data_IF_780302560019
#
_entry.id   IF_780302560019
#
_cell.length_a   1.000
_cell.length_b   1.000
_cell.length_c   1.000
_cell.angle_alpha   90.00
_cell.angle_beta   90.00
_cell.angle_gamma   90.00
#
_symmetry.space_group_name_H-M   'P 1'
#
loop_
_entity.id
_entity.type
_entity.pdbx_description
1 polymer ?
#
# COMPACT_ATOMS: atom_id res chain seq x y z
N UNK A 1 34.72 -13.46 11.35
CA UNK A 1 33.64 -12.25 9.86
C UNK A 1 33.41 -11.21 10.03
N UNK A 2 34.79 -10.07 9.48
CA UNK A 2 34.04 -8.99 9.97
C UNK A 2 32.52 -8.68 9.25
N UNK A 3 32.08 -6.91 9.62
CA UNK A 3 30.84 -6.54 9.34
C UNK A 3 31.18 -6.62 7.10
N UNK A 4 32.07 -6.23 6.52
CA UNK A 4 32.29 -5.86 5.18
C UNK A 4 32.41 -7.30 4.67
N UNK A 5 32.91 -8.05 5.32
CA UNK A 5 32.78 -9.77 4.43
C UNK A 5 31.34 -10.18 4.37
N UNK A 6 30.58 -10.49 5.49
CA UNK A 6 28.62 -10.36 5.55
C UNK A 6 28.37 -9.61 4.18
N UNK A 7 28.84 -8.05 3.93
CA UNK A 7 28.20 -7.55 2.54
C UNK A 7 29.01 -8.06 1.17
N UNK A 8 30.32 -8.56 1.45
CA UNK A 8 31.03 -9.12 0.14
C UNK A 8 30.57 -10.55 0.28
N UNK A 9 29.87 -11.37 0.78
CA UNK A 9 29.59 -13.01 0.73
C UNK A 9 27.85 -12.62 -0.06
N UNK A 10 27.47 -11.86 0.07
CA UNK A 10 26.02 -11.17 -0.24
C UNK A 10 25.86 -11.64 -1.99
N UNK A 11 25.58 -12.91 -2.05
CA UNK A 11 25.58 -13.37 -3.96
C UNK A 11 23.89 -13.73 -4.41
N UNK A 12 23.33 -13.49 -3.61
CA UNK A 12 21.32 -14.18 -4.00
C UNK A 12 21.51 -13.42 -5.34
N UNK A 13 21.06 -11.55 -5.53
CA UNK A 13 20.84 -10.54 -6.58
C UNK A 13 21.93 -11.05 -7.50
N UNK A 14 23.11 -11.39 -7.72
CA UNK A 14 24.43 -11.40 -8.59
C UNK A 14 24.12 -12.74 -9.09
N UNK A 15 23.68 -13.94 -8.40
CA UNK A 15 23.31 -15.35 -8.88
C UNK A 15 21.79 -15.01 -9.72
N UNK A 16 21.13 -14.19 -9.37
CA UNK A 16 19.95 -13.85 -10.41
C UNK A 16 20.16 -13.22 -11.82
N UNK A 17 21.29 -12.42 -11.28
CA UNK A 17 21.88 -11.47 -12.78
C UNK A 17 22.71 -12.26 -13.67
N UNK A 18 23.24 -13.15 -13.42
CA UNK A 18 23.95 -14.07 -14.06
C UNK A 18 23.52 -14.93 -14.87
N UNK A 19 21.92 -15.30 -14.18
CA UNK A 19 21.41 -16.07 -15.17
C UNK A 19 20.08 -15.09 -15.88
N UNK A 20 19.98 -13.69 -15.84
CA UNK A 20 19.36 -13.24 -16.34
C UNK A 20 17.50 -13.00 -15.91
N UNK A 21 17.48 -13.48 -15.12
CA UNK A 21 16.36 -13.74 -13.77
C UNK A 21 16.18 -12.34 -12.98
N UNK A 22 16.69 -11.20 -12.77
CA UNK A 22 17.10 -10.11 -11.65
C UNK A 22 16.08 -9.32 -12.56
N UNK A 23 14.76 -9.36 -11.64
CA UNK A 23 13.76 -8.89 -12.05
C UNK A 23 13.32 -7.42 -11.41
N UNK A 24 14.68 -7.26 -10.41
CA UNK A 24 14.46 -5.81 -9.52
C UNK A 24 14.84 -4.65 -10.01
N UNK A 25 14.31 -3.09 -9.94
CA UNK A 25 15.45 -2.25 -10.26
C UNK A 25 14.96 -1.86 -11.52
N UNK A 26 13.84 -2.57 -12.13
CA UNK A 26 13.44 -1.82 -13.39
C UNK A 26 13.47 -0.67 -14.13
N UNK A 27 14.16 -0.36 -15.13
CA UNK A 27 13.69 1.18 -15.71
C UNK A 27 13.30 1.25 -16.40
N UNK A 28 11.92 2.74 -16.20
CA UNK A 28 10.85 2.47 -16.90
C UNK A 28 10.99 3.73 -17.60
N UNK A 29 10.79 4.13 -18.61
CA UNK A 29 11.29 5.09 -19.80
C UNK A 29 10.40 5.92 -20.16
N UNK A 30 9.46 5.77 -19.29
CA UNK A 30 7.96 6.80 -19.80
C UNK A 30 7.33 7.42 -18.72
N UNK A 31 6.13 7.88 -18.89
CA UNK A 31 5.52 7.90 -17.67
C UNK A 31 4.84 6.62 -17.03
N UNK A 32 3.88 6.78 -15.86
CA UNK A 32 3.51 5.70 -15.44
C UNK A 32 2.00 5.43 -15.62
N UNK A 33 1.44 4.96 -16.88
CA UNK A 33 0.32 4.73 -17.32
C UNK A 33 0.17 3.34 -17.38
N UNK A 34 -1.38 2.91 -18.38
CA UNK A 34 -1.46 1.60 -18.49
C UNK A 34 -0.60 0.56 -19.45
N UNK A 35 0.43 1.45 -20.08
CA UNK A 35 1.58 1.08 -20.74
C UNK A 35 2.77 1.79 -20.80
N UNK A 36 3.87 1.23 -20.31
CA UNK A 36 5.44 2.12 -20.42
C UNK A 36 5.90 1.64 -20.82
N UNK A 37 7.03 2.40 -21.52
CA UNK A 37 8.42 2.14 -22.30
C UNK A 37 9.35 0.82 -21.13
N UNK A 38 9.79 0.08 -21.44
CA UNK A 38 10.64 -0.44 -21.05
C UNK A 38 11.72 -1.29 -21.80
N UNK A 39 12.74 -1.25 -21.65
CA UNK A 39 14.40 -1.87 -22.88
C UNK A 39 13.70 -1.31 -24.30
N UNK A 40 13.16 0.06 -24.19
CA UNK A 40 12.41 0.49 -25.65
C UNK A 40 11.19 -0.33 -26.08
N UNK A 41 10.75 -1.31 -25.72
CA UNK A 41 9.35 -1.62 -26.16
C UNK A 41 8.60 -0.96 -25.36
N UNK A 42 7.03 -0.76 -25.31
CA UNK A 42 5.87 -0.64 -25.33
C UNK A 42 5.40 -1.90 -24.50
N UNK A 43 5.09 -2.11 -23.25
CA UNK A 43 4.27 -2.81 -22.66
C UNK A 43 3.46 -3.15 -21.77
N UNK A 44 2.28 -3.28 -21.57
CA UNK A 44 1.29 -3.44 -20.36
C UNK A 44 1.40 -3.35 -18.75
N UNK A 45 1.42 -2.35 -18.17
CA UNK A 45 1.37 -2.73 -17.10
C UNK A 45 0.64 -3.17 -16.13
N UNK A 46 0.92 -4.40 -15.31
CA UNK A 46 0.35 -4.40 -14.11
C UNK A 46 0.74 -5.12 -12.72
N UNK A 47 1.93 -4.01 -12.45
CA UNK A 47 2.62 -4.45 -11.68
C UNK A 47 3.13 -2.81 -10.73
N UNK A 48 1.67 -1.85 -11.29
CA UNK A 48 1.67 -0.47 -10.57
C UNK A 48 0.76 -0.62 -9.67
N UNK A 49 0.82 0.42 -8.75
CA UNK A 49 -0.44 0.54 -7.45
C UNK A 49 -0.80 1.95 -7.70
N UNK A 50 -0.87 2.33 -9.32
CA UNK A 50 -1.84 3.68 -9.56
C UNK A 50 -3.17 3.44 -9.90
N UNK A 51 -3.85 2.83 -8.79
CA UNK A 51 -5.40 2.12 -9.19
C UNK A 51 -6.12 3.09 -9.48
N UNK A 52 -6.17 4.23 -9.07
CA UNK A 52 -6.60 5.12 -10.49
C UNK A 52 -6.96 6.16 -11.64
N UNK A 53 -5.18 5.52 -11.64
CA UNK A 53 -4.86 6.25 -13.04
C UNK A 53 -4.27 7.19 -12.74
N UNK A 54 -4.09 8.04 -11.53
CA UNK A 54 -3.89 9.80 -11.54
C UNK A 54 -2.46 10.17 -11.49
N UNK A 55 -1.62 9.32 -12.07
CA UNK A 55 0.03 9.87 -11.92
C UNK A 55 0.16 10.68 -13.28
N UNK A 56 -0.62 10.33 -14.59
CA UNK A 56 -0.06 11.19 -15.49
C UNK A 56 -1.57 11.98 -15.58
N UNK A 57 -2.33 12.33 -14.79
CA UNK A 57 -3.27 13.43 -15.10
C UNK A 57 -2.99 14.47 -15.17
N UNK A 58 -3.25 15.41 -16.29
CA UNK A 58 -3.13 16.49 -16.67
C UNK A 58 -3.81 17.56 -15.40
N UNK A 59 -4.78 17.76 -14.93
CA UNK A 59 -5.08 18.36 -13.22
C UNK A 59 -3.93 17.97 -12.36
N UNK A 60 -3.61 16.92 -12.11
CA UNK A 60 -2.79 17.00 -11.14
C UNK A 60 -1.46 17.20 -11.11
N UNK A 61 -0.66 16.67 -12.44
CA UNK A 61 0.55 17.86 -13.27
C UNK A 61 0.30 19.36 -12.83
N UNK A 62 -0.79 19.86 -13.75
CA UNK A 62 -0.88 21.26 -13.45
C UNK A 62 -0.75 21.84 -12.48
N UNK A 63 -1.55 21.57 -11.06
CA UNK A 63 -1.71 21.59 -9.83
C UNK A 63 0.07 21.54 -9.15
N UNK A 64 0.50 20.30 -9.25
CA UNK A 64 1.82 20.78 -8.99
C UNK A 64 2.85 21.24 -9.94
N UNK A 65 2.69 21.91 -10.84
CA UNK A 65 3.26 22.85 -11.77
C UNK A 65 3.25 24.48 -11.15
N UNK A 66 2.05 24.38 -10.93
CA UNK A 66 1.23 25.82 -10.25
C UNK A 66 1.65 26.03 -8.48
N UNK A 67 1.80 25.19 -7.73
CA UNK A 67 2.65 24.86 -6.54
C UNK A 67 4.12 24.91 -6.56
N UNK A 68 4.69 24.17 -7.30
CA UNK A 68 6.13 25.23 -7.78
C UNK A 68 6.17 26.69 -8.14
N UNK A 69 5.72 27.15 -8.97
CA UNK A 69 5.54 28.09 -9.37
C UNK A 69 5.62 29.27 -7.94
N UNK A 70 4.78 28.92 -7.06
CA UNK A 70 3.83 30.03 -5.79
C UNK A 70 5.20 29.22 -4.66
N UNK A 71 5.90 28.23 -4.44
CA UNK A 71 5.76 28.01 -2.95
C UNK A 71 7.65 27.53 -3.32
N UNK A 72 7.85 27.26 -4.97
CA UNK A 72 9.16 26.42 -5.13
C UNK A 72 9.30 25.23 -5.03
N UNK A 73 10.37 24.69 -5.13
CA UNK A 73 10.84 23.63 -4.98
C UNK A 73 10.40 22.28 -3.79
N UNK A 74 10.88 23.00 -2.58
CA UNK A 74 10.73 22.49 -1.03
C UNK A 74 10.66 23.32 -0.08
N UNK A 75 10.70 23.10 0.82
CA UNK A 75 10.17 23.65 2.14
C UNK A 75 11.39 23.84 3.36
N UNK A 76 12.64 23.71 2.88
CA UNK A 76 13.96 23.65 3.46
C UNK A 76 13.78 23.62 4.51
N UNK A 77 12.78 22.83 5.46
CA UNK A 77 12.49 22.51 6.76
C UNK A 77 11.17 21.51 7.09
N UNK A 78 11.21 20.91 8.29
CA UNK A 78 10.35 20.02 9.11
C UNK A 78 9.14 20.82 9.45
N UNK A 79 7.94 20.40 9.51
CA UNK A 79 6.83 20.61 9.52
C UNK A 79 6.51 21.23 10.85
N UNK A 80 7.24 20.82 11.56
CA UNK A 80 7.64 21.65 13.68
C UNK A 80 8.40 22.95 13.71
N UNK A 81 8.85 23.07 11.95
CA UNK A 81 9.81 24.90 12.57
C UNK A 81 9.47 25.34 11.70
N UNK A 82 10.28 25.29 10.02
CA UNK A 82 9.30 26.66 8.89
C UNK A 82 8.90 25.97 7.60
N UNK A 83 8.94 24.49 7.83
CA UNK A 83 8.02 23.75 6.55
C UNK A 83 7.04 23.22 6.48
N UNK A 84 6.01 23.99 7.34
CA UNK A 84 4.14 24.22 7.25
C UNK A 84 3.91 25.54 6.30
N UNK A 85 3.52 25.03 5.21
CA UNK A 85 2.48 25.63 4.53
C UNK A 85 0.93 26.17 4.47
N UNK A 86 0.06 27.12 3.91
CA UNK A 86 -0.77 27.05 4.01
C UNK A 86 -1.67 25.40 3.29
N UNK A 87 -1.21 24.69 2.07
CA UNK A 87 -1.90 23.73 1.33
C UNK A 87 -1.39 23.02 2.07
N UNK A 88 -0.77 22.67 2.97
CA UNK A 88 -0.35 21.33 4.14
C UNK A 88 -1.57 21.61 4.83
N UNK A 89 -2.41 22.58 5.26
CA UNK A 89 -3.23 22.77 6.11
C UNK A 89 -4.81 22.48 5.52
N UNK A 90 -4.59 22.47 4.19
CA UNK A 90 -6.07 22.67 3.25
C UNK A 90 -5.99 21.15 3.17
N UNK A 91 -4.27 20.45 2.61
CA UNK A 91 -4.61 18.94 2.42
C UNK A 91 -5.05 17.93 3.53
N UNK A 92 -4.47 18.74 4.86
CA UNK A 92 -5.01 17.91 6.06
C UNK A 92 -6.52 17.88 6.25
N UNK A 93 -7.15 19.26 6.06
CA UNK A 93 -8.83 19.17 5.97
C UNK A 93 -8.99 18.69 5.19
N UNK A 94 -8.73 18.53 4.08
CA UNK A 94 -9.21 17.89 3.08
C UNK A 94 -9.28 16.03 3.22
N UNK A 95 -8.43 15.81 3.67
CA UNK A 95 -7.71 14.27 4.23
C UNK A 95 -8.62 14.08 5.35
N UNK A 96 -8.94 14.13 6.56
CA UNK A 96 -9.78 14.57 7.40
C UNK A 96 -11.69 13.74 7.05
N UNK A 97 -11.62 15.20 6.33
CA UNK A 97 -13.04 14.74 5.39
C UNK A 97 -13.31 13.61 4.99
N UNK A 98 -12.43 13.31 4.13
CA UNK A 98 -12.22 11.93 2.83
C UNK A 98 -12.71 10.84 3.66
N UNK A 99 -11.93 10.60 4.56
CA UNK A 99 -11.88 9.55 5.81
C UNK A 99 -12.87 9.32 6.85
N UNK A 100 -13.56 10.76 6.82
CA UNK A 100 -14.76 10.91 8.05
C UNK A 100 -13.76 10.88 9.37
N UNK A 101 -12.85 11.32 9.72
CA UNK A 101 -12.45 12.00 10.88
C UNK A 101 -12.32 13.31 11.40
N UNK A 102 -11.84 13.91 12.30
CA UNK A 102 -11.65 15.39 13.26
C UNK A 102 -11.04 15.90 12.31
N UNK A 103 -9.69 15.45 12.25
CA UNK A 103 -8.02 16.28 12.03
C UNK A 103 -6.90 15.13 11.68
N UNK A 104 -6.53 15.47 10.32
CA UNK A 104 -5.48 14.32 9.86
C UNK A 104 -4.05 15.01 10.05
N UNK A 105 -2.89 14.45 9.41
CA UNK A 105 -1.81 15.29 10.15
C UNK A 105 -1.14 14.22 8.42
N UNK A 106 -0.31 15.33 8.26
CA UNK A 106 0.66 14.56 6.66
C UNK A 106 2.15 14.49 7.37
N UNK A 107 2.67 13.30 6.69
CA UNK A 107 3.80 13.08 6.57
C UNK A 107 4.44 13.13 5.24
N UNK A 108 5.89 12.92 5.13
CA UNK A 108 6.56 12.88 3.84
C UNK A 108 6.70 11.53 3.18
N UNK A 109 6.00 10.57 3.73
CA UNK A 109 5.88 9.07 3.23
C UNK A 109 4.65 8.53 3.91
N UNK A 110 4.58 7.31 3.29
CA UNK A 110 3.53 6.32 4.31
C UNK A 110 4.24 5.81 5.30
N UNK A 111 5.40 5.35 5.05
CA UNK A 111 6.06 4.52 5.96
C UNK A 111 6.53 5.14 7.29
N UNK A 112 6.80 6.68 6.77
CA UNK A 112 7.13 7.39 8.32
C UNK A 112 5.42 7.39 8.99
N UNK A 113 4.71 7.39 8.45
CA UNK A 113 3.30 7.75 9.31
C UNK A 113 3.44 6.70 10.27
N UNK A 114 3.55 5.11 10.25
CA UNK A 114 3.28 4.20 11.22
C UNK A 114 4.52 4.42 12.11
N UNK A 115 5.97 4.51 11.40
CA UNK A 115 6.87 4.99 12.82
C UNK A 115 6.59 6.06 13.55
N UNK A 116 6.13 6.79 12.91
CA UNK A 116 5.73 8.14 13.82
C UNK A 116 4.38 7.91 14.54
N UNK A 117 3.60 7.57 14.16
CA UNK A 117 2.60 7.36 15.13
C UNK A 117 2.79 6.05 16.12
N UNK A 118 2.91 4.79 15.75
CA UNK A 118 3.12 3.86 16.58
C UNK A 118 4.53 4.10 17.90
N UNK A 119 5.96 5.06 17.41
CA UNK A 119 6.46 4.89 18.29
C UNK A 119 6.32 6.12 19.43
N UNK A 120 5.22 7.08 18.81
CA UNK A 120 4.69 8.42 19.86
C UNK A 120 3.63 7.94 20.95
N UNK A 121 2.84 6.87 20.12
CA UNK A 121 1.72 6.41 21.06
C UNK A 121 1.67 5.53 22.35
N UNK A 122 2.30 4.58 21.77
CA UNK A 122 2.52 3.57 22.53
C UNK A 122 4.36 3.13 22.82
N UNK A 123 4.42 2.69 24.38
CA UNK A 123 5.34 2.85 25.08
C UNK A 123 5.78 1.67 25.88
N UNK A 124 6.97 1.76 27.01
CA UNK A 124 7.17 0.89 28.29
C UNK A 124 6.43 -0.34 28.61
N UNK A 125 4.90 0.29 28.68
CA UNK A 125 4.01 -0.26 29.45
C UNK A 125 3.18 -0.50 28.88
N UNK A 126 2.49 -0.53 27.32
CA UNK A 126 1.71 -0.55 26.67
C UNK A 126 2.36 -1.82 26.00
N UNK A 127 0.96 -2.73 24.69
CA UNK A 127 1.26 -3.29 23.84
C UNK A 127 0.85 -3.20 22.64
N UNK A 128 1.49 -3.90 21.09
CA UNK A 128 1.09 -3.42 19.91
C UNK A 128 0.40 -4.45 19.59
N UNK A 129 -0.19 -5.29 19.25
CA UNK A 129 -0.64 -6.20 18.77
C UNK A 129 -1.03 -5.97 17.22
N UNK A 130 -0.44 -6.52 16.21
CA UNK A 130 -0.25 -7.36 14.69
C UNK A 130 -0.53 -7.86 13.86
N UNK A 131 -0.85 -8.12 12.97
CA UNK A 131 -1.33 -9.33 11.95
C UNK A 131 0.04 -9.59 11.57
N UNK A 132 0.40 -11.23 11.48
CA UNK A 132 1.84 -11.56 11.35
C UNK A 132 1.82 -11.44 9.29
N UNK A 133 1.55 -10.69 8.89
CA UNK A 133 1.32 -10.25 7.16
C UNK A 133 1.45 -8.84 7.19
N UNK A 134 0.91 -8.29 8.27
CA UNK A 134 0.99 -6.69 8.51
C UNK A 134 2.72 -5.98 7.49
N UNK A 135 2.63 -4.96 6.93
CA UNK A 135 3.32 -4.15 6.41
C UNK A 135 4.46 -3.95 7.01
N UNK A 136 5.91 -4.22 6.57
CA UNK A 136 7.31 -3.75 7.22
C UNK A 136 7.04 -2.36 8.03
N UNK A 137 6.53 -1.47 7.83
CA UNK A 137 6.66 -0.05 8.54
C UNK A 137 5.53 -0.48 9.53
N UNK A 138 5.04 -0.68 10.03
CA UNK A 138 3.93 -1.20 11.33
C UNK A 138 5.36 -2.26 11.65
N UNK A 139 5.57 -3.21 11.66
CA UNK A 139 6.41 -4.11 11.92
C UNK A 139 8.24 -3.05 12.70
N UNK A 140 8.35 -2.09 12.04
CA UNK A 140 9.56 -1.02 12.10
C UNK A 140 8.94 0.04 13.12
N UNK A 141 7.70 0.60 12.85
CA UNK A 141 7.15 1.26 13.92
C UNK A 141 6.87 0.64 15.04
N UNK A 142 6.43 -0.40 15.19
CA UNK A 142 6.34 -0.95 16.47
C UNK A 142 7.66 -1.41 17.14
N UNK A 143 8.62 -2.11 16.59
CA UNK A 143 9.97 -1.82 17.01
C UNK A 143 10.99 -0.28 17.60
N UNK A 144 10.20 0.73 17.10
CA UNK A 144 10.66 1.66 17.50
C UNK A 144 10.45 2.42 18.83
N UNK A 145 9.03 2.10 19.21
CA UNK A 145 8.68 2.32 20.26
C UNK A 145 8.41 1.56 21.69
N UNK A 146 9.37 0.83 21.47
CA UNK A 146 9.62 0.39 23.10
C UNK A 146 8.51 -0.54 23.75
N UNK A 147 7.47 -0.83 23.22
CA UNK A 147 6.29 -1.33 23.67
C UNK A 147 6.36 -2.93 23.07
N UNK A 148 5.63 -3.72 24.04
CA UNK A 148 5.59 -4.97 23.71
C UNK A 148 4.91 -5.21 22.27
N UNK A 149 5.56 -6.33 21.89
CA UNK A 149 4.83 -6.51 20.56
C UNK A 149 4.16 -7.76 20.59
N UNK A 150 2.79 -8.35 19.91
CA UNK A 150 1.73 -9.58 20.03
C UNK A 150 1.97 -9.68 19.07
N UNK A 151 1.96 -10.61 18.16
CA UNK A 151 1.85 -11.24 16.88
C UNK A 151 0.67 -11.97 16.58
N UNK A 152 -0.53 -12.18 15.92
CA UNK A 152 -1.54 -12.72 15.74
C UNK A 152 -1.50 -13.22 14.53
N UNK A 153 -2.20 -14.52 14.23
CA UNK A 153 -2.22 -15.20 12.76
C UNK A 153 -3.38 -14.80 11.96
N UNK A 154 -2.54 -14.10 10.28
CA UNK A 154 -3.26 -13.62 9.79
C UNK A 154 -5.02 -14.20 9.49
N UNK A 155 -5.54 -13.13 9.69
CA UNK A 155 -7.05 -12.93 9.51
C UNK A 155 -7.90 -14.07 10.60
N UNK A 156 -6.90 -14.31 11.52
CA UNK A 156 -7.23 -15.47 12.61
C UNK A 156 -7.88 -14.44 13.97
N UNK A 157 -9.37 -14.31 13.68
CA UNK A 157 -9.80 -13.47 14.93
C UNK A 157 -9.83 -14.45 16.16
N UNK A 158 -10.34 -15.55 16.34
CA UNK A 158 -9.78 -16.57 17.22
C UNK A 158 -8.32 -16.30 18.24
N UNK A 159 -7.52 -16.35 17.47
CA UNK A 159 -6.15 -16.32 17.78
C UNK A 159 -5.90 -14.63 18.12
N UNK A 160 -6.72 -13.43 17.46
CA UNK A 160 -6.51 -12.28 18.02
C UNK A 160 -7.19 -11.78 19.65
N UNK A 161 -8.36 -12.84 19.60
CA UNK A 161 -8.75 -12.88 20.92
C UNK A 161 -8.39 -13.32 22.21
N UNK A 162 -7.62 -14.32 21.71
CA UNK A 162 -6.49 -15.31 23.04
C UNK A 162 -5.15 -14.14 23.34
N UNK A 163 -4.75 -13.35 21.84
CA UNK A 163 -4.45 -12.76 22.48
C UNK A 163 -4.18 -11.60 23.20
N UNK A 164 -5.29 -11.24 22.66
CA UNK A 164 -5.92 -9.77 23.47
C UNK A 164 -6.67 -10.20 25.57
N UNK A 165 -6.99 -11.31 25.37
CA UNK A 165 -7.07 -11.89 26.94
C UNK A 165 -5.98 -12.20 27.35
N UNK A 166 -4.95 -12.54 26.99
CA UNK A 166 -3.39 -12.68 27.63
C UNK A 166 -2.87 -11.21 28.01
N UNK A 167 -3.49 -9.74 27.24
CA UNK A 167 -3.10 -8.56 27.57
C UNK A 167 -3.83 -7.90 28.20
N UNK A 168 -5.27 -8.79 28.81
CA UNK A 168 -6.35 -8.15 29.27
C UNK A 168 -6.46 -6.46 30.38
N UNK A 169 -4.97 -6.83 31.53
CA UNK A 169 -4.68 -5.89 32.36
C UNK A 169 -3.65 -4.79 31.40
N UNK A 170 -3.14 -4.70 30.29
CA UNK A 170 -2.36 -4.07 29.87
C UNK A 170 -3.15 -3.25 28.43
N UNK A 171 -2.90 -1.51 28.46
CA UNK A 171 -2.97 -0.90 27.53
C UNK A 171 -2.46 -1.33 26.14
N UNK A 172 -3.69 -1.49 24.98
CA UNK A 172 -3.59 -2.47 23.74
C UNK A 172 -3.77 -1.45 22.63
N UNK A 173 -2.69 -1.10 21.68
CA UNK A 173 -3.15 -0.85 20.22
C UNK A 173 -3.28 -1.73 19.56
N UNK A 174 -4.29 -1.84 18.87
CA UNK A 174 -4.50 -3.16 17.08
C UNK A 174 -4.06 -2.41 16.57
N UNK A 175 -2.94 -2.85 15.36
CA UNK A 175 -2.90 -1.95 14.30
C UNK A 175 -2.87 -3.18 13.22
N UNK A 176 -3.70 -2.81 12.43
CA UNK A 176 -3.79 -4.31 10.56
C UNK A 176 -3.98 -3.10 9.48
N UNK A 177 -3.23 -3.66 8.31
CA UNK A 177 -3.61 -3.26 7.15
C UNK A 177 -4.77 -3.98 6.85
N UNK A 178 -5.55 -2.80 6.26
CA UNK A 178 -6.92 -2.94 5.79
C UNK A 178 -7.36 -4.07 4.56
N UNK A 179 -6.47 -3.48 3.81
CA UNK A 179 -6.06 -4.62 2.34
C UNK A 179 -4.57 -4.63 2.10
N UNK A 180 -4.46 -6.40 2.78
CA UNK A 180 -3.08 -6.88 2.47
C UNK A 180 -2.40 -6.73 1.01
N UNK A 181 -1.05 -6.48 1.30
CA UNK A 181 -0.72 -6.04 -0.09
C UNK A 181 -0.30 -7.07 -1.08
N UNK A 182 0.11 -8.49 -0.09
CA UNK A 182 0.27 -9.16 -1.36
C UNK A 182 -0.73 -10.62 -1.79
N UNK A 183 -1.81 -10.61 -0.60
CA UNK A 183 -2.46 -11.37 -1.12
C UNK A 183 -3.75 -10.94 -1.38
N UNK A 184 -3.97 -9.51 -1.60
CA UNK A 184 -5.04 -8.68 -1.45
C UNK A 184 -6.35 -9.28 -1.09
N UNK A 185 -6.61 -9.49 -0.03
CA UNK A 185 -7.52 -9.65 1.05
C UNK A 185 -8.09 -8.73 2.14
N UNK A 186 -8.90 -8.64 2.60
CA UNK A 186 -9.65 -7.82 3.48
C UNK A 186 -9.26 -8.14 4.95
N UNK A 187 -8.99 -7.10 5.70
CA UNK A 187 -8.83 -7.38 7.27
C UNK A 187 -10.43 -7.56 7.81
N UNK A 188 -10.55 -8.65 8.65
CA UNK A 188 -11.80 -8.54 8.99
C UNK A 188 -12.45 -7.66 10.28
N UNK A 189 -12.22 -6.71 9.61
CA UNK A 189 -12.68 -5.45 10.35
C UNK A 189 -13.52 -5.55 11.08
N UNK A 190 -14.99 -6.19 10.96
CA UNK A 190 -16.51 -5.72 11.82
C UNK A 190 -15.83 -6.57 12.76
N UNK A 191 -14.99 -8.17 13.05
CA UNK A 191 -14.50 -8.89 13.83
C UNK A 191 -13.28 -8.06 14.49
N UNK A 192 -12.90 -7.54 14.54
CA UNK A 192 -11.28 -6.56 15.01
C UNK A 192 -12.41 -5.78 15.68
N UNK A 193 -13.32 -4.75 15.23
CA UNK A 193 -13.81 -3.85 15.92
C UNK A 193 -14.20 -4.50 17.34
N UNK A 194 -15.14 -5.62 17.02
CA UNK A 194 -16.16 -5.73 18.00
C UNK A 194 -14.78 -6.37 18.95
N UNK A 195 -13.61 -7.02 19.09
CA UNK A 195 -12.59 -7.33 20.21
C UNK A 195 -12.25 -6.03 20.56
N UNK A 196 -11.73 -5.34 19.73
CA UNK A 196 -11.12 -3.94 20.27
C UNK A 196 -12.00 -3.54 21.18
N UNK A 197 -13.45 -2.88 21.20
CA UNK A 197 -14.28 -3.14 22.12
C UNK A 197 -14.03 -3.57 23.30
N UNK A 198 -14.95 -4.97 23.41
CA UNK A 198 -15.05 -6.20 24.00
C UNK A 198 -13.21 -5.61 25.10
N UNK A 199 -12.11 -5.81 24.71
CA UNK A 199 -10.67 -5.74 25.52
C UNK A 199 -10.16 -4.20 25.56
N UNK A 200 -11.50 -3.28 25.54
CA UNK A 200 -10.27 -1.86 25.27
C UNK A 200 -9.26 -1.84 24.67
N UNK A 201 -9.07 -1.68 23.57
CA UNK A 201 -7.70 -1.86 22.83
C UNK A 201 -8.72 -0.59 22.09
N UNK A 202 -7.17 0.60 21.51
CA UNK A 202 -7.32 1.38 20.52
C UNK A 202 -7.15 0.81 18.86
N UNK A 203 -7.66 0.96 18.15
CA UNK A 203 -7.76 0.51 16.73
C UNK A 203 -7.64 0.90 15.76
N UNK A 204 -6.13 0.79 15.25
CA UNK A 204 -5.80 1.75 14.03
C UNK A 204 -5.58 1.34 12.80
N UNK A 205 -5.92 1.55 11.36
CA UNK A 205 -5.63 0.76 10.11
C UNK A 205 -5.07 1.69 9.22
N UNK A 206 -3.95 1.04 9.14
CA UNK A 206 -3.67 1.13 7.81
C UNK A 206 -4.18 0.64 6.05
N UNK A 207 -4.79 1.85 6.22
CA UNK A 207 -5.57 1.58 4.65
C UNK A 207 -4.94 2.73 3.54
N UNK A 208 -3.34 1.95 3.22
CA UNK A 208 -2.85 2.12 2.27
C UNK A 208 -3.09 1.62 0.63
N UNK A 209 -3.68 0.49 1.37
CA UNK A 209 -4.37 -0.21 -0.09
C UNK A 209 -5.62 -0.12 -0.48
N UNK A 210 -6.80 0.47 0.85
CA UNK A 210 -8.08 0.73 0.58
C UNK A 210 -8.81 2.20 0.13
N UNK A 211 -7.80 3.18 0.30
CA UNK A 211 -8.12 4.69 0.15
C UNK A 211 -8.12 4.32 -1.26
N UNK A 212 -8.99 5.06 -2.05
CA UNK A 212 -9.07 5.14 -3.25
C UNK A 212 -9.40 4.06 -3.83
N UNK A 213 -9.93 2.79 -3.17
CA UNK A 213 -9.91 1.22 -3.75
C UNK A 213 -11.58 0.94 -2.80
N UNK A 214 -11.81 1.18 -1.67
CA UNK A 214 -12.60 0.40 -1.33
C UNK A 214 -13.34 1.82 -0.40
N UNK A 215 -14.97 1.14 -0.33
CA UNK A 215 -15.36 2.30 0.21
C UNK A 215 -16.21 3.10 -0.67
N UNK A 216 -17.01 4.20 -0.43
CA UNK A 216 -18.46 4.64 -1.33
C UNK A 216 -17.00 5.88 -1.84
N UNK A 217 -16.90 6.20 -2.40
CA UNK A 217 -16.15 6.96 -3.34
C UNK A 217 -14.52 7.01 -2.88
N UNK A 218 -14.62 5.87 -2.57
CA UNK A 218 -12.89 5.76 -2.31
C UNK A 218 -12.09 5.93 -0.87
N UNK A 219 -13.61 6.14 -0.12
CA UNK A 219 -13.09 6.45 1.81
C UNK A 219 -12.45 5.42 1.93
N UNK A 220 -11.87 4.42 1.77
CA UNK A 220 -10.89 3.57 2.64
C UNK A 220 -12.00 2.14 3.12
N UNK A 221 -11.42 1.05 3.94
CA UNK A 221 -11.74 0.09 4.47
C UNK A 221 -12.87 0.17 5.07
N UNK A 222 -12.74 1.10 6.13
CA UNK A 222 -13.62 1.11 7.59
C UNK A 222 -14.87 2.06 6.90
N UNK A 223 -14.88 2.95 5.97
CA UNK A 223 -15.90 3.20 5.13
C UNK A 223 -16.81 2.03 4.46
N UNK A 224 -15.89 1.14 4.08
CA UNK A 224 -16.52 0.42 3.35
C UNK A 224 -17.15 -0.43 4.08
N UNK A 225 -16.98 -1.07 5.47
CA UNK A 225 -17.99 -1.62 6.46
C UNK A 225 -18.65 -0.91 7.30
N UNK A 226 -18.90 0.54 7.04
CA UNK A 226 -19.63 1.22 7.62
C UNK A 226 -19.26 1.31 9.17
N UNK A 227 -17.92 1.11 9.60
CA UNK A 227 -17.07 1.00 10.80
C UNK A 227 -16.07 2.44 10.84
N UNK A 228 -16.10 3.08 10.01
CA UNK A 228 -15.27 4.49 10.44
C UNK A 228 -15.58 5.65 11.98
N UNK A 229 -16.72 5.35 12.42
CA UNK A 229 -16.73 5.90 14.21
C UNK A 229 -16.19 4.86 14.94
N UNK A 230 -15.60 3.52 14.68
CA UNK A 230 -15.13 2.38 15.54
C UNK A 230 -13.82 2.30 15.53
N UNK A 231 -13.09 2.74 14.33
CA UNK A 231 -11.36 2.88 14.17
C UNK A 231 -11.40 4.16 14.65
N UNK A 232 -10.29 3.91 15.83
CA UNK A 232 -9.67 5.55 16.11
C UNK A 232 -8.69 6.31 15.51
N UNK A 233 -8.04 5.51 14.81
CA UNK A 233 -6.77 5.85 13.54
C UNK A 233 -6.95 5.73 12.29
N UNK A 234 -6.95 5.95 11.04
CA UNK A 234 -7.22 5.70 10.13
C UNK A 234 -5.59 6.47 9.45
N UNK A 235 -4.73 5.73 8.94
CA UNK A 235 -3.45 6.14 8.16
C UNK A 235 -3.56 5.77 6.76
N UNK A 236 -3.34 6.61 5.76
CA UNK A 236 -3.25 6.07 4.30
C UNK A 236 -1.72 6.68 3.87
N UNK A 237 -1.66 6.26 2.78
CA UNK A 237 -0.65 6.95 1.98
C UNK A 237 -0.96 7.72 0.53
N UNK A 238 0.08 8.28 -0.13
CA UNK A 238 -0.34 9.04 -1.14
C UNK A 238 0.57 8.34 -2.38
N UNK A 239 1.41 7.04 -2.32
CA UNK A 239 1.85 6.35 -3.31
C UNK A 239 1.70 5.89 -4.18
N UNK A 240 -0.40 5.60 -4.02
CA UNK A 240 -0.72 4.63 -5.02
C UNK A 240 -1.85 5.31 -5.74
N UNK A 241 -3.33 5.26 -4.65
CA UNK A 241 -4.64 5.79 -5.92
C UNK A 241 -4.42 7.41 -5.91
N UNK A 242 -3.26 8.05 -4.73
CA UNK A 242 -3.74 9.45 -4.69
C UNK A 242 -2.08 9.83 -5.49
N UNK A 243 -1.73 9.25 -5.81
CA UNK A 243 -0.59 9.35 -7.54
C UNK A 243 0.93 10.33 -7.42
N UNK A 244 1.12 10.76 -5.52
CA UNK A 244 2.28 11.23 -5.28
C UNK A 244 3.01 10.35 -4.27
N UNK A 245 3.76 11.18 -3.56
CA UNK A 245 4.50 10.86 -2.64
C UNK A 245 3.99 11.46 -0.93
N UNK A 246 4.25 10.97 0.43
CA UNK A 246 3.07 10.99 1.63
C UNK A 246 2.92 10.14 1.91
N UNK A 247 1.78 10.28 2.98
CA UNK A 247 0.98 9.48 3.92
C UNK A 247 0.30 11.03 4.71
N UNK A 248 -0.40 9.80 5.56
CA UNK A 248 -1.38 10.58 6.76
C UNK A 248 -2.14 9.73 7.87
N UNK A 249 -2.13 10.13 8.90
CA UNK A 249 -2.59 9.82 9.69
C UNK A 249 -3.89 10.48 10.15
N UNK A 250 -5.71 9.95 10.50
CA UNK A 250 -6.42 11.00 10.71
C UNK A 250 -6.95 10.03 12.01
N UNK A 251 -7.91 10.80 12.87
CA UNK A 251 -8.36 11.07 14.22
C UNK A 251 -9.09 11.52 14.87
N UNK A 252 -8.80 11.62 16.30
CA UNK A 252 -9.63 12.57 16.94
C UNK A 252 -8.58 13.76 17.01
N UNK A 253 -9.00 15.14 17.18
CA UNK A 253 -8.10 16.02 17.38
C UNK A 253 -6.88 15.99 18.10
N UNK A 254 -7.33 15.70 19.60
CA UNK A 254 -5.90 15.40 20.49
C UNK A 254 -5.31 14.30 20.60
N UNK A 255 -5.56 13.32 19.71
CA UNK A 255 -4.76 12.23 19.60
C UNK A 255 -3.79 12.68 18.24
N UNK A 256 -4.13 13.23 17.40
CA UNK A 256 -3.58 14.12 16.52
C UNK A 256 -2.67 15.02 16.72
N UNK A 257 -3.03 16.49 17.71
CA UNK A 257 -2.74 17.29 18.34
C UNK A 257 -1.41 16.15 19.63
N UNK A 258 -1.53 15.31 19.73
CA UNK A 258 -0.45 14.59 20.33
C UNK A 258 0.73 14.27 19.25
N UNK A 259 0.45 13.07 18.51
CA UNK A 259 1.14 12.84 17.45
C UNK A 259 2.15 13.75 16.87
N UNK A 260 1.51 15.03 16.80
CA UNK A 260 1.76 16.25 15.80
C UNK A 260 3.57 16.74 16.93
N UNK A 261 3.31 16.61 17.66
CA UNK A 261 3.61 16.95 18.82
C UNK A 261 5.56 16.28 19.40
N UNK A 262 4.80 14.63 18.51
CA UNK A 262 5.72 13.63 19.51
C UNK A 262 6.52 12.59 18.69
N UNK A 263 5.94 12.87 17.70
CA UNK A 263 6.39 11.56 15.91
C UNK A 263 7.42 12.15 15.43
N UNK A 264 8.60 11.80 16.33
CA UNK A 264 10.13 12.08 15.74
C UNK A 264 10.17 11.97 14.49
N UNK A 265 9.55 10.99 13.60
CA UNK A 265 9.89 10.72 12.47
C UNK A 265 8.71 11.97 11.84
N UNK A 266 8.11 12.70 11.87
CA UNK A 266 7.52 14.07 11.40
C UNK A 266 8.56 14.96 11.89
N UNK A 267 9.04 14.95 13.05
CA UNK A 267 9.47 16.80 13.86
C UNK A 267 10.69 16.68 13.41
N UNK A 268 11.50 15.63 12.82
CA UNK A 268 12.74 15.51 12.65
C UNK A 268 13.27 15.18 10.74
N UNK A 269 12.10 15.45 10.36
CA UNK A 269 12.04 15.18 8.91
C UNK A 269 11.87 16.62 8.21
N UNK A 270 12.37 16.50 6.55
CA UNK A 270 11.83 17.48 6.23
C UNK A 270 10.27 17.17 5.66
N UNK A 271 9.78 18.54 5.28
CA UNK A 271 8.15 18.31 4.99
C UNK A 271 7.88 18.17 3.81
N UNK A 272 6.69 17.33 2.93
CA UNK A 272 6.48 17.24 1.61
C UNK A 272 6.51 18.19 1.24
N UNK A 273 7.15 18.17 -0.14
CA UNK A 273 7.24 19.52 -0.91
C UNK A 273 6.21 19.78 -1.41
N UNK A 274 6.05 21.33 -2.01
CA UNK A 274 4.46 22.02 -2.67
C UNK A 274 4.08 21.23 -3.56
N UNK A 275 5.06 20.59 -4.59
CA UNK A 275 4.15 20.11 -5.86
C UNK A 275 3.30 18.72 -5.29
N UNK A 276 3.94 17.45 -4.74
CA UNK A 276 3.73 16.57 -3.94
C UNK A 276 2.17 17.05 -3.11
N UNK A 277 2.08 17.93 -2.57
CA UNK A 277 1.17 18.49 -1.39
C UNK A 277 0.10 19.03 -2.41
N UNK A 278 0.25 19.56 -3.60
CA UNK A 278 -0.85 19.68 -4.77
C UNK A 278 -1.04 18.75 -5.50
N UNK A 279 -0.80 18.03 -5.82
CA UNK A 279 -1.05 16.94 -6.44
C UNK A 279 -1.50 15.97 -6.12
N UNK A 280 -1.85 15.50 -4.46
CA UNK A 280 -2.56 14.63 -3.45
C UNK A 280 -3.87 15.67 -3.37
N UNK A 281 -4.15 17.01 -3.12
CA UNK A 281 -5.41 17.67 -3.29
C UNK A 281 -6.27 17.60 -4.50
N UNK A 282 -5.18 17.69 -5.81
CA UNK A 282 -6.00 17.73 -7.20
C UNK A 282 -6.42 15.94 -7.28
N UNK A 283 -5.67 15.37 -6.82
CA UNK A 283 -5.98 13.49 -6.81
C UNK A 283 -7.54 13.39 -6.04
N UNK A 284 -7.39 13.65 -4.90
CA UNK A 284 -8.65 13.56 -4.35
C UNK A 284 -9.46 14.72 -4.99
N UNK A 285 -9.56 16.16 -5.43
CA UNK A 285 -11.00 16.24 -5.95
C UNK A 285 -10.94 15.47 -7.19
N UNK A 286 -10.22 14.92 -8.10
CA UNK A 286 -10.24 14.30 -9.26
C UNK A 286 -10.95 12.79 -9.11
N UNK A 287 -11.00 12.44 -7.88
CA UNK A 287 -11.19 10.89 -7.06
C UNK A 287 -12.59 11.35 -6.93
N UNK A 288 -13.34 12.16 -6.23
CA UNK A 288 -14.30 13.00 -5.54
C UNK A 288 -15.31 13.34 -6.68
N UNK A 289 -14.83 13.80 -8.17
CA UNK A 289 -15.44 14.03 -9.44
C UNK A 289 -15.92 13.03 -9.79
N UNK A 290 -15.03 12.16 -10.60
CA UNK A 290 -14.96 10.90 -11.47
C UNK A 290 -14.89 9.85 -10.53
N UNK A 291 -16.55 9.17 -10.82
CA UNK A 291 -17.12 7.71 -9.92
C UNK A 291 -16.75 6.84 -10.88
N UNK A 292 -16.84 6.80 -12.15
CA UNK A 292 -16.20 6.22 -13.30
C UNK A 292 -15.07 5.63 -13.22
N UNK A 293 -13.99 6.12 -12.36
CA UNK A 293 -12.88 5.39 -11.79
C UNK A 293 -12.76 4.49 -10.98
N UNK A 294 -13.52 4.70 -9.98
CA UNK A 294 -13.65 3.81 -9.06
C UNK A 294 -14.58 2.23 -9.96
N UNK A 295 -15.37 3.11 -10.79
CA UNK A 295 -16.24 1.67 -11.26
C UNK A 295 -15.50 0.86 -12.41
N UNK A 296 -14.91 1.71 -13.03
CA UNK A 296 -14.08 1.03 -14.09
C UNK A 296 -12.82 0.20 -13.25
N UNK A 297 -11.94 0.79 -12.17
CA UNK A 297 -11.21 0.03 -11.62
C UNK A 297 -12.07 -1.45 -10.88
N UNK A 298 -13.15 -1.78 -10.46
CA UNK A 298 -13.59 -2.87 -10.24
C UNK A 298 -13.99 -3.94 -11.14
N UNK A 299 -14.65 -3.17 -12.43
CA UNK A 299 -14.81 -3.70 -13.88
C UNK A 299 -14.04 -4.58 -14.19
N UNK A 300 -12.56 -3.51 -14.39
CA UNK A 300 -11.42 -4.13 -14.68
C UNK A 300 -10.45 -5.51 -13.86
N UNK A 301 -10.99 -5.29 -12.52
CA UNK A 301 -10.84 -6.50 -11.31
C UNK A 301 -11.44 -7.79 -12.17
N UNK A 302 -12.98 -7.48 -11.54
CA UNK A 302 -13.84 -8.67 -12.36
C UNK A 302 -13.85 -9.80 -13.32
N UNK A 303 -12.97 -8.45 -14.39
CA UNK A 303 -12.85 -9.27 -15.36
C UNK A 303 -11.70 -9.70 -15.70
N UNK A 304 -10.84 -9.35 -15.11
CA UNK A 304 -9.12 -10.00 -14.75
C UNK A 304 -9.18 -11.43 -14.14
N UNK A 305 -10.08 -11.46 -12.95
CA UNK A 305 -10.33 -12.53 -12.27
C UNK A 305 -11.07 -13.38 -12.39
N UNK A 306 -12.22 -13.45 -13.40
CA UNK A 306 -12.76 -14.28 -14.01
C UNK A 306 -11.84 -14.86 -15.34
N UNK A 307 -10.89 -14.03 -15.96
CA UNK A 307 -10.01 -14.73 -16.65
C UNK A 307 -9.15 -15.84 -16.28
N UNK A 308 -8.10 -15.24 -15.31
CA UNK A 308 -7.69 -15.62 -14.48
C UNK A 308 -8.15 -17.29 -13.93
N UNK A 309 -9.30 -17.25 -13.34
CA UNK A 309 -9.54 -18.50 -12.88
C UNK A 309 -10.50 -19.38 -13.92
N UNK A 310 -10.89 -19.11 -15.04
CA UNK A 310 -11.32 -19.65 -16.68
C UNK A 310 -9.82 -20.49 -16.73
N UNK A 311 -8.68 -19.94 -16.53
CA UNK A 311 -7.69 -20.72 -16.82
C UNK A 311 -6.80 -21.19 -16.06
N UNK A 312 -7.38 -21.24 -14.82
CA UNK A 312 -6.83 -22.52 -13.76
C UNK A 312 -5.56 -21.82 -12.75
N UNK A 313 -5.70 -20.62 -12.92
CA UNK A 313 -4.55 -19.93 -11.90
C UNK A 313 -5.50 -19.85 -10.41
N UNK A 314 -4.61 -20.10 -9.23
CA UNK A 314 -5.20 -19.79 -8.01
C UNK A 314 -4.39 -18.80 -7.97
N UNK A 315 -5.55 -17.79 -7.43
CA UNK A 315 -5.66 -16.11 -7.37
C UNK A 315 -5.14 -16.26 -6.04
N UNK A 316 -5.87 -17.21 -5.06
CA UNK A 316 -5.85 -17.07 -3.65
C UNK A 316 -6.46 -16.33 -2.94
N UNK A 317 -6.55 -15.95 -1.26
CA UNK A 317 -7.78 -15.70 -1.13
C UNK A 317 -8.21 -13.91 -1.41
N UNK A 318 -7.70 -13.30 -2.59
CA UNK A 318 -7.97 -11.95 -2.69
C UNK A 318 -9.32 -11.77 -3.03
N UNK A 319 -9.78 -10.36 -2.42
CA UNK A 319 -10.88 -9.61 -2.53
C UNK A 319 -10.83 -8.25 -3.45
N UNK A 320 -9.86 -7.59 -3.43
CA UNK A 320 -9.72 -6.29 -4.12
C UNK A 320 -9.03 -6.53 -6.08
N UNK A 321 -8.79 -5.26 -6.48
CA UNK A 321 -7.67 -5.27 -7.33
C UNK A 321 -6.16 -5.36 -7.33
N UNK A 322 -5.93 -5.94 -6.53
CA UNK A 322 -4.60 -6.78 -6.22
C UNK A 322 -4.77 -8.04 -6.01
N UNK A 323 -4.24 -8.91 -7.30
CA UNK A 323 -4.38 -10.21 -7.48
C UNK A 323 -3.30 -10.70 -7.56
N UNK A 324 -3.37 -12.18 -6.93
CA UNK A 324 -1.96 -13.03 -6.84
C UNK A 324 -2.55 -13.66 -8.03
N UNK A 325 -1.27 -14.34 -8.75
CA UNK A 325 -1.38 -15.72 -9.39
C UNK A 325 -0.28 -16.79 -8.68
N UNK A 326 -0.61 -17.07 -7.91
CA UNK A 326 0.44 -18.19 -7.36
C UNK A 326 0.80 -19.33 -8.23
N UNK A 327 2.24 -19.36 -8.01
CA UNK A 327 2.98 -20.31 -8.93
C UNK A 327 3.96 -21.06 -8.11
N UNK A 328 4.48 -21.04 -6.99
CA UNK A 328 4.92 -22.30 -5.47
C UNK A 328 6.24 -21.49 -5.52
N UNK A 329 6.91 -21.77 -6.44
CA UNK A 329 8.98 -21.94 -6.20
C UNK A 329 8.79 -20.75 -6.81
N UNK A 330 9.88 -19.89 -5.76
CA UNK A 330 10.59 -18.53 -6.34
C UNK A 330 11.20 -18.71 -7.57
N UNK A 331 11.92 -19.55 -8.00
CA UNK A 331 12.46 -19.89 -9.54
C UNK A 331 11.69 -19.62 -10.28
N UNK A 332 10.34 -19.88 -10.59
CA UNK A 332 9.17 -19.71 -11.10
C UNK A 332 8.69 -18.80 -11.75
N UNK A 333 8.67 -17.80 -10.33
CA UNK A 333 7.77 -16.49 -10.28
C UNK A 333 8.28 -15.75 -11.21
N UNK A 334 10.57 -15.66 -10.64
CA UNK A 334 11.27 -14.90 -11.72
C UNK A 334 11.23 -15.44 -12.74
N UNK A 335 11.15 -16.64 -13.84
CA UNK A 335 10.64 -16.96 -14.95
C UNK A 335 10.25 -16.39 -15.36
N UNK A 336 8.75 -16.54 -15.08
CA UNK A 336 7.64 -15.96 -15.39
C UNK A 336 7.43 -14.58 -15.17
N UNK A 337 7.82 -13.93 -14.56
CA UNK A 337 8.03 -12.45 -14.87
C UNK A 337 8.64 -11.92 -15.91
N UNK A 338 10.29 -12.86 -15.96
CA UNK A 338 10.82 -12.20 -17.31
C UNK A 338 10.33 -13.10 -18.53
N UNK A 339 9.52 -14.13 -18.73
CA UNK A 339 8.84 -14.77 -19.76
C UNK A 339 8.04 -13.41 -20.05
N UNK A 340 7.20 -12.70 -18.78
CA UNK A 340 5.78 -11.76 -19.36
C UNK A 340 6.52 -10.69 -19.73
N UNK A 341 7.53 -10.15 -19.29
CA UNK A 341 8.21 -9.07 -19.38
C UNK A 341 8.39 -8.74 -21.46
N UNK A 342 9.04 -9.70 -21.55
CA UNK A 342 9.54 -10.60 -22.66
C UNK A 342 8.37 -10.12 -23.77
N UNK A 343 6.86 -10.77 -23.45
CA UNK A 343 6.07 -11.07 -24.18
C UNK A 343 5.27 -9.43 -24.45
N UNK A 344 5.39 -8.94 -23.40
CA UNK A 344 5.11 -7.68 -23.34
C UNK A 344 4.24 -7.20 -22.05
N UNK A 345 4.43 -7.85 -20.94
CA UNK A 345 3.20 -7.78 -19.99
C UNK A 345 4.61 -7.31 -18.87
N UNK A 346 4.34 -5.99 -17.91
CA UNK A 346 5.30 -5.79 -16.56
C UNK A 346 4.32 -6.54 -15.68
N UNK A 347 4.96 -6.82 -14.79
CA UNK A 347 4.71 -7.82 -13.38
C UNK A 347 5.45 -7.99 -12.18
N UNK A 348 5.46 -7.94 -11.31
CA UNK A 348 6.47 -8.09 -10.41
C UNK A 348 6.10 -9.80 -9.02
N UNK A 349 7.38 -10.15 -9.26
CA UNK A 349 7.74 -11.50 -8.50
C UNK A 349 7.58 -11.13 -7.21
N UNK A 350 6.84 -11.59 -6.44
CA UNK A 350 6.75 -11.40 -5.05
C UNK A 350 7.22 -12.82 -4.56
N UNK A 351 8.15 -12.87 -3.64
CA UNK A 351 9.23 -14.34 -3.46
C UNK A 351 9.41 -14.29 -1.77
N UNK A 352 9.81 -15.44 -1.25
CA UNK A 352 10.24 -15.41 0.34
C UNK A 352 11.59 -14.25 0.67
N UNK A 353 11.22 -13.79 1.43
CA UNK A 353 10.14 -13.83 2.76
C UNK A 353 9.10 -12.87 2.76
N UNK A 354 8.93 -12.29 1.18
CA UNK A 354 8.00 -11.28 1.53
C UNK A 354 6.38 -12.09 1.52
N UNK A 355 6.31 -13.53 1.17
CA UNK A 355 5.69 -14.48 1.11
C UNK A 355 5.99 -15.87 2.07
N UNK A 356 5.25 -16.72 2.40
CA UNK A 356 5.90 -18.30 2.95
C UNK A 356 6.61 -19.13 1.83
N UNK A 357 7.61 -19.55 2.43
CA UNK A 357 8.57 -20.38 1.45
C UNK A 357 7.62 -21.26 0.76
N UNK A 358 7.32 -21.70 -0.85
CA UNK A 358 6.30 -22.48 -1.68
C UNK A 358 5.05 -21.47 -1.97
N UNK A 359 5.20 -20.55 -1.74
CA UNK A 359 3.98 -19.51 -2.34
C UNK A 359 4.37 -18.36 -2.86
N UNK A 360 5.29 -18.48 -3.32
CA UNK A 360 6.04 -17.17 -4.50
C UNK A 360 4.77 -17.03 -5.78
N UNK A 361 4.63 -15.56 -5.99
CA UNK A 361 3.65 -15.22 -6.75
C UNK A 361 3.90 -14.32 -7.82
N UNK A 362 3.11 -14.01 -8.57
CA UNK A 362 3.04 -13.32 -9.84
C UNK A 362 1.90 -12.26 -8.98
N UNK A 363 2.58 -10.98 -8.82
CA UNK A 363 1.23 -9.61 -8.13
C UNK A 363 0.94 -9.04 -9.53
N UNK A 364 -0.36 -8.98 -9.40
CA UNK A 364 -1.55 -8.38 -10.59
C UNK A 364 -1.80 -7.31 -9.89
N UNK A 365 -1.66 -5.69 -10.67
CA UNK A 365 -2.17 -4.78 -9.85
C UNK A 365 -3.35 -4.08 -10.97
N UNK A 366 -4.55 -3.90 -11.00
CA UNK A 366 -5.34 -3.16 -12.38
C UNK A 366 -5.69 -1.98 -11.75
N UNK A 367 -5.28 -1.18 -13.43
CA UNK A 367 -5.61 0.39 -12.92
C UNK A 367 -7.15 1.30 -13.64
N UNK A 368 -7.82 1.56 -13.03
CA UNK A 368 -9.04 2.26 -13.96
C UNK A 368 -9.32 2.39 -15.08
N UNK A 369 -7.84 2.87 -15.96
CA UNK A 369 -7.49 3.42 -17.18
C UNK A 369 -7.51 2.38 -17.65
N UNK A 370 -6.89 1.16 -17.56
CA UNK A 370 -6.55 0.73 -18.26
C UNK A 370 -8.22 0.08 -19.19
N UNK A 371 -7.78 -0.39 -20.43
CA UNK A 371 -9.02 -1.16 -21.53
C UNK A 371 -9.22 -2.32 -21.28
N UNK A 372 -10.34 -2.91 -21.76
CA UNK A 372 -10.38 -3.97 -21.56
C UNK A 372 -9.52 -5.45 -23.17
N UNK A 373 -9.12 -4.43 -24.10
CA UNK A 373 -8.00 -5.11 -25.43
C UNK A 373 -6.86 -5.41 -24.18
N UNK A 374 -6.47 -4.43 -23.61
CA UNK A 374 -5.24 -4.35 -22.81
C UNK A 374 -5.20 -5.71 -21.76
N UNK A 375 -6.52 -5.46 -20.93
CA UNK A 375 -6.18 -7.10 -20.10
C UNK A 375 -6.80 -8.08 -20.47
N UNK A 376 -7.39 -8.53 -21.98
CA UNK A 376 -7.20 -9.10 -22.50
C UNK A 376 -6.25 -9.97 -23.37
N UNK A 377 -5.10 -9.16 -23.85
CA UNK A 377 -4.00 -9.07 -24.17
C UNK A 377 -3.17 -9.52 -23.40
N UNK A 378 -2.82 -9.26 -22.23
CA UNK A 378 -2.20 -9.43 -21.37
C UNK A 378 -2.53 -10.46 -20.14
N UNK A 379 -3.74 -11.51 -20.74
CA UNK A 379 -3.99 -12.24 -20.36
C UNK A 379 -3.77 -13.87 -20.81
N UNK A 380 -4.00 -13.55 -22.43
CA UNK A 380 -3.82 -14.25 -23.67
C UNK A 380 -1.75 -14.59 -23.01
N UNK A 381 -1.46 -13.50 -22.88
CA UNK A 381 0.06 -13.97 -23.13
C UNK A 381 0.13 -14.90 -21.21
N UNK A 382 -0.45 -14.36 -20.40
CA UNK A 382 -0.15 -14.54 -18.83
C UNK A 382 -0.48 -16.39 -18.94
N UNK A 383 -1.39 -17.05 -19.80
CA UNK A 383 -1.72 -18.17 -19.97
C UNK A 383 -0.93 -18.80 -21.15
N UNK A 384 -0.85 -17.84 -22.34
CA UNK A 384 0.76 -18.73 -22.74
C UNK A 384 1.74 -19.08 -22.02
N UNK A 385 2.17 -18.00 -21.18
CA UNK A 385 3.24 -18.87 -20.48
C UNK A 385 3.04 -19.29 -19.11
N UNK A 386 1.74 -19.17 -18.53
CA UNK A 386 1.30 -20.23 -17.70
C UNK A 386 1.45 -21.58 -17.79
N UNK A 387 1.18 -21.76 -19.53
CA UNK A 387 0.83 -23.58 -19.76
C UNK A 387 2.46 -23.61 -20.24
N UNK A 388 3.47 -23.16 -20.83
CA UNK A 388 4.38 -23.19 -21.55
C UNK A 388 5.68 -23.18 -19.71
N UNK A 389 4.89 -23.17 -18.59
CA UNK A 389 5.70 -23.30 -17.47
C UNK A 389 5.44 -24.47 -16.20
N UNK A 390 4.13 -25.20 -16.92
CA UNK A 390 3.14 -25.86 -16.09
C UNK A 390 3.16 -25.65 -15.27
N UNK A 391 2.26 -24.13 -15.15
CA UNK A 391 1.73 -23.72 -14.07
C UNK A 391 0.24 -23.65 -13.74
N UNK A 392 -0.62 -23.78 -14.72
CA UNK A 392 -1.74 -23.87 -15.44
C UNK A 392 -1.81 -25.39 -16.14
N UNK A 393 -2.79 -25.90 -17.13
CA UNK A 393 -2.74 -26.91 -17.41
C UNK A 393 -3.00 -26.83 -18.45
N UNK A 394 -2.75 -27.61 -19.89
CA UNK A 394 -2.41 -27.40 -21.15
C UNK A 394 -3.49 -27.41 -22.11
#
# INVERSE_FOLDING_TARGET
MGLLDKIHNFRQAKELMDIDLYNYFRVIESAQENTVRYQGKEIIMLGSNNYLGLTNDPRVKEAAQNAIAKYGTGCAGSRFLNGTLDIHIELEEKLAALVGKKKALVFSTGFMVNQGVLSSLAGRKDVIIIDRTDHASIIDGARLSFADVRKYRHNDMENLELVLESEKDTNKLIIVDGVFSMEGDIAKLPEITQLAEKYGAVLMVDDAHGVGVLGKNGRGTSNHFGLTDKVDLIMGTFSKSLASVGGFVAGDADVIHYIQHLARALMFSASMPPASVASVSAAIDVMLEEDWRHEALWRNNDLMRARLDDAGFDTGPSETPIIPAVVGEDMVAFKMCRRLSDEGVFVNPVVSPAVEQGNALIRLSLMATHTEDEINQAMDIMVKVGRELDIIPG
#
